data_IF_632482100205
#
_entry.id   IF_632482100205
#
_cell.length_a   1.000
_cell.length_b   1.000
_cell.length_c   1.000
_cell.angle_alpha   90.00
_cell.angle_beta   90.00
_cell.angle_gamma   90.00
#
_symmetry.space_group_name_H-M   'P 1'
#
loop_
_entity.id
_entity.type
_entity.pdbx_description
1 polymer ?
#
# COMPACT_ATOMS: atom_id res chain seq x y z
N UNK A 1 13.17 2.53 26.44
CA UNK A 1 11.84 3.43 25.87
C UNK A 1 11.97 3.30 24.67
N UNK A 2 10.86 2.36 24.26
CA UNK A 2 9.90 2.72 22.49
C UNK A 2 10.33 3.88 22.48
N UNK A 3 11.07 4.74 21.33
CA UNK A 3 10.75 6.01 20.52
C UNK A 3 9.94 5.82 19.51
N UNK A 4 8.64 6.85 19.31
CA UNK A 4 8.10 7.08 18.04
C UNK A 4 8.84 8.07 17.59
N UNK A 5 8.83 7.87 15.70
CA UNK A 5 9.55 8.61 15.02
C UNK A 5 8.58 9.08 14.49
N UNK A 6 8.75 10.33 13.82
CA UNK A 6 8.01 10.88 12.24
C UNK A 6 7.94 9.87 11.09
N UNK A 7 7.22 9.68 10.67
CA UNK A 7 6.42 8.53 9.74
C UNK A 7 6.20 7.67 9.65
N UNK A 8 6.42 7.03 10.80
CA UNK A 8 5.86 5.62 11.84
C UNK A 8 4.40 5.52 11.79
N UNK A 9 3.66 4.49 11.22
CA UNK A 9 2.15 3.97 11.45
C UNK A 9 2.20 3.53 13.09
N UNK A 10 1.38 4.70 13.46
CA UNK A 10 0.55 4.20 14.76
C UNK A 10 -1.02 3.40 14.94
N UNK A 11 -1.31 3.27 15.98
CA UNK A 11 -3.04 2.86 16.08
C UNK A 11 -3.32 3.75 17.01
N UNK A 12 -4.22 3.98 17.31
CA UNK A 12 -5.08 4.75 18.32
C UNK A 12 -5.15 3.49 19.56
N UNK A 13 -4.53 3.46 20.61
CA UNK A 13 -5.54 2.09 21.19
C UNK A 13 -5.88 2.61 22.88
N UNK A 14 -5.82 4.20 23.09
CA UNK A 14 -6.75 4.71 24.22
C UNK A 14 -8.08 4.65 24.23
N UNK A 15 -8.88 3.91 25.04
CA UNK A 15 -10.32 3.01 25.25
C UNK A 15 -11.33 4.23 24.97
N UNK A 16 -10.86 5.49 25.93
CA UNK A 16 -11.71 6.59 25.73
C UNK A 16 -11.77 7.35 24.86
N UNK A 17 -11.00 7.20 23.91
CA UNK A 17 -10.52 8.24 22.89
C UNK A 17 -11.94 7.80 21.48
N UNK A 18 -12.20 8.70 20.96
CA UNK A 18 -13.19 8.82 19.95
C UNK A 18 -12.47 7.91 18.54
N UNK A 19 -10.96 8.61 18.58
CA UNK A 19 -10.11 7.83 17.63
C UNK A 19 -9.48 6.21 17.89
N UNK A 20 -10.23 5.53 18.87
CA UNK A 20 -9.63 4.17 19.23
C UNK A 20 -9.76 3.12 18.18
N UNK A 21 -8.95 2.46 17.66
CA UNK A 21 -8.52 1.54 17.04
C UNK A 21 -7.81 2.22 15.27
N UNK A 22 -8.43 3.63 15.11
CA UNK A 22 -7.62 4.25 13.90
C UNK A 22 -6.42 4.36 13.84
N UNK A 23 -5.96 4.25 12.81
CA UNK A 23 -4.73 4.16 11.98
C UNK A 23 -4.04 5.32 11.89
N UNK A 24 -3.10 5.70 12.20
CA UNK A 24 -2.82 7.38 12.09
C UNK A 24 -0.87 7.21 11.56
N UNK A 25 -0.11 8.11 10.90
CA UNK A 25 1.11 8.63 10.97
C UNK A 25 1.46 9.66 11.65
N UNK A 26 2.38 9.38 12.76
CA UNK A 26 3.37 10.41 13.27
C UNK A 26 3.68 11.20 12.55
N UNK A 27 3.80 12.31 12.84
CA UNK A 27 4.23 13.32 12.28
C UNK A 27 5.32 14.34 12.92
N UNK A 28 4.98 14.59 14.12
CA UNK A 28 6.60 15.51 15.17
C UNK A 28 5.94 14.96 16.79
N UNK A 29 7.24 15.03 17.21
CA UNK A 29 7.30 14.27 18.80
C UNK A 29 7.78 14.88 19.68
N UNK A 30 7.68 16.43 19.32
CA UNK A 30 8.22 17.63 20.08
C UNK A 30 7.22 17.63 21.83
N UNK A 31 6.20 18.22 21.63
CA UNK A 31 5.28 18.48 22.87
C UNK A 31 3.77 17.51 22.65
N UNK A 32 4.41 16.18 22.78
CA UNK A 32 2.90 15.01 22.51
C UNK A 32 3.54 14.63 20.94
N UNK A 33 2.87 13.22 20.98
CA UNK A 33 3.10 12.50 19.51
C UNK A 33 1.85 13.39 18.78
N UNK A 34 2.24 13.93 17.72
CA UNK A 34 1.38 14.37 16.60
C UNK A 34 0.84 13.43 15.59
N UNK A 35 -0.19 13.44 15.22
CA UNK A 35 -0.26 12.13 14.60
C UNK A 35 -2.01 12.73 13.27
N UNK A 36 -1.19 12.37 12.16
CA UNK A 36 -1.98 12.44 11.00
C UNK A 36 -2.95 10.97 10.51
N UNK A 37 -4.23 10.72 10.45
CA UNK A 37 -5.29 9.87 10.84
C UNK A 37 -4.95 9.69 9.07
N UNK A 38 -5.07 8.35 8.78
CA UNK A 38 -4.44 7.76 7.58
C UNK A 38 -5.76 7.01 6.81
N UNK A 39 -6.56 7.24 7.61
CA UNK A 39 -7.95 6.86 7.19
C UNK A 39 -8.71 7.96 6.00
N UNK A 40 -8.16 9.23 5.90
CA UNK A 40 -8.71 10.31 5.18
C UNK A 40 -8.14 10.32 3.50
N UNK A 41 -8.56 10.50 2.78
CA UNK A 41 -8.08 9.98 1.22
C UNK A 41 -7.34 10.70 0.73
N UNK A 42 -5.98 11.20 1.10
CA UNK A 42 -4.42 11.20 0.08
C UNK A 42 -3.35 11.44 1.29
N UNK A 43 -2.42 11.23 0.43
CA UNK A 43 -0.71 11.32 0.75
C UNK A 43 -0.56 10.93 1.61
N UNK A 44 -0.33 9.94 2.36
CA UNK A 44 0.55 9.61 3.61
C UNK A 44 1.76 10.52 4.04
N UNK A 45 2.57 10.97 3.22
CA UNK A 45 3.65 11.39 3.39
C UNK A 45 3.84 12.90 4.27
N UNK A 46 4.66 12.85 5.09
CA UNK A 46 4.61 13.66 5.64
C UNK A 46 4.95 15.32 5.41
N UNK A 47 3.99 15.86 5.53
CA UNK A 47 3.53 17.31 4.57
C UNK A 47 3.90 18.29 5.35
N UNK A 48 4.72 19.53 5.68
CA UNK A 48 4.32 20.08 6.58
C UNK A 48 3.25 21.45 6.88
N UNK A 49 2.33 21.06 5.84
CA UNK A 49 0.72 21.86 5.60
C UNK A 49 -0.10 20.58 4.99
N UNK A 50 -0.75 19.99 6.18
CA UNK A 50 -0.87 18.75 5.62
C UNK A 50 -2.45 19.24 5.58
N UNK A 51 -3.46 18.57 4.52
CA UNK A 51 -4.67 18.57 4.23
C UNK A 51 -5.16 17.23 5.47
N UNK A 52 -5.93 17.54 6.33
CA UNK A 52 -6.32 16.08 7.48
C UNK A 52 -6.68 16.57 8.56
N UNK A 53 -7.16 15.73 9.49
CA UNK A 53 -7.12 15.46 10.94
C UNK A 53 -5.82 15.39 11.73
N UNK A 54 -5.36 16.27 12.30
CA UNK A 54 -4.27 16.09 13.19
C UNK A 54 -4.62 16.01 14.58
N UNK A 55 -4.21 15.35 15.54
CA UNK A 55 -4.25 15.02 17.17
C UNK A 55 -3.11 14.85 17.64
N UNK A 56 -3.17 15.03 18.72
CA UNK A 56 -2.09 14.62 19.52
C UNK A 56 -2.09 13.75 20.53
N UNK A 57 -1.56 12.66 21.15
CA UNK A 57 -1.68 11.35 21.69
C UNK A 57 -0.54 11.45 22.56
N UNK A 58 -0.74 10.74 23.96
CA UNK A 58 0.75 10.44 24.55
C UNK A 58 0.80 9.09 24.18
N UNK A 59 2.70 9.07 24.04
CA UNK A 59 2.93 7.38 23.93
C UNK A 59 2.11 6.27 24.57
N UNK A 60 1.50 6.23 25.67
CA UNK A 60 0.78 5.17 26.05
C UNK A 60 -0.93 4.81 25.38
N UNK A 61 -0.64 5.88 24.50
CA UNK A 61 -2.17 5.76 23.86
C UNK A 61 -2.35 5.21 22.60
N UNK A 62 -1.18 5.26 22.16
CA UNK A 62 -0.47 4.49 20.39
C UNK A 62 0.60 3.34 20.64
N UNK A 63 -0.36 2.25 19.84
CA UNK A 63 0.39 1.08 19.15
C UNK A 63 1.35 1.19 17.79
N UNK A 64 2.41 0.83 18.22
CA UNK A 64 3.07 0.80 16.29
C UNK A 64 2.22 -0.41 15.68
N UNK A 65 2.46 0.22 14.09
CA UNK A 65 1.74 -0.91 13.64
C UNK A 65 3.08 -1.11 12.74
N UNK A 66 3.73 -2.53 13.10
CA UNK A 66 4.34 -3.05 12.50
C UNK A 66 3.92 -3.92 10.87
N UNK A 67 5.10 -3.97 9.98
CA UNK A 67 4.72 -5.07 8.47
C UNK A 67 3.93 -4.03 8.06
N UNK A 68 4.05 -2.93 7.85
CA UNK A 68 3.49 -1.96 6.54
C UNK A 68 4.47 -1.29 6.78
N UNK A 69 4.47 -1.26 4.90
CA UNK A 69 5.52 -0.33 4.32
C UNK A 69 4.65 1.18 3.99
N UNK A 70 5.77 1.90 4.67
CA UNK A 70 5.71 3.84 4.48
C UNK A 70 5.24 4.24 3.40
N UNK A 71 4.49 4.13 2.37
CA UNK A 71 4.06 4.70 0.96
C UNK A 71 3.37 6.19 1.14
N UNK A 72 3.58 6.70 0.15
CA UNK A 72 3.06 7.47 -0.76
C UNK A 72 1.39 7.30 -0.91
N UNK A 73 1.42 6.26 -1.54
CA UNK A 73 -0.03 6.15 -2.04
C UNK A 73 -0.14 4.07 -1.95
N UNK A 74 -1.14 3.74 -1.68
CA UNK A 74 -1.93 2.23 -1.03
C UNK A 74 -3.14 1.78 -2.35
N UNK A 75 -2.66 1.07 -3.66
CA UNK A 75 -3.75 0.44 -4.08
C UNK A 75 -4.34 -1.21 -4.02
N UNK A 76 -5.54 -1.05 -4.49
CA UNK A 76 -6.11 -2.02 -4.75
C UNK A 76 -6.48 -2.03 -5.94
N UNK A 77 -5.19 -3.12 -6.66
CA UNK A 77 -5.74 -3.74 -8.10
C UNK A 77 -6.07 -4.87 -7.92
N UNK A 78 -7.15 -4.90 -9.38
CA UNK A 78 -7.95 -6.05 -10.02
C UNK A 78 -7.01 -6.67 -11.13
N UNK A 79 -7.24 -7.72 -11.21
CA UNK A 79 -6.33 -8.24 -12.36
C UNK A 79 -6.82 -9.67 -13.13
N UNK A 80 -7.80 -9.22 -14.40
CA UNK A 80 -7.99 -10.73 -14.95
C UNK A 80 -6.81 -11.67 -15.12
N UNK A 81 -7.14 -12.72 -15.00
CA UNK A 81 -6.38 -14.04 -14.90
C UNK A 81 -6.64 -15.07 -16.25
N UNK A 82 -6.48 -15.37 -16.77
CA UNK A 82 -6.41 -16.29 -18.03
C UNK A 82 -5.45 -17.28 -17.31
N UNK A 83 -6.40 -18.89 -17.06
CA UNK A 83 -5.61 -20.00 -17.13
C UNK A 83 -6.52 -21.05 -18.00
N UNK A 84 -5.99 -21.53 -19.17
CA UNK A 84 -6.69 -22.07 -20.07
C UNK A 84 -6.90 -21.29 -20.95
N UNK A 85 -8.35 -21.62 -21.13
CA UNK A 85 -9.44 -20.51 -21.71
C UNK A 85 -10.39 -19.97 -20.15
N UNK A 86 -10.34 -20.24 -19.18
CA UNK A 86 -10.87 -19.72 -18.17
C UNK A 86 -10.45 -18.42 -17.73
N UNK A 87 -11.48 -17.65 -17.80
CA UNK A 87 -10.85 -16.17 -17.03
C UNK A 87 -11.39 -16.23 -15.79
N UNK A 88 -10.61 -15.42 -14.67
CA UNK A 88 -11.32 -15.07 -13.68
C UNK A 88 -10.91 -13.62 -13.09
N UNK A 89 -11.55 -12.97 -12.23
CA UNK A 89 -11.50 -11.79 -11.33
C UNK A 89 -9.80 -12.45 -10.12
N UNK A 90 -9.19 -11.42 -10.15
CA UNK A 90 -8.20 -11.60 -8.89
C UNK A 90 -8.05 -10.40 -8.40
N UNK A 91 -7.51 -10.11 -7.21
CA UNK A 91 -7.57 -8.91 -6.59
C UNK A 91 -5.52 -8.83 -5.91
N UNK A 92 -5.13 -7.63 -6.06
CA UNK A 92 -3.49 -7.62 -5.17
C UNK A 92 -3.71 -6.34 -4.68
N UNK A 93 -2.90 -6.03 -3.37
CA UNK A 93 -2.57 -4.88 -3.11
C UNK A 93 -1.18 -4.59 -3.03
N UNK A 94 -1.08 -3.34 -3.58
CA UNK A 94 0.36 -2.59 -3.56
C UNK A 94 0.58 -1.07 -3.38
N UNK A 95 2.03 -0.56 -3.14
CA UNK A 95 1.80 0.36 -2.65
C UNK A 95 3.24 1.55 -3.41
N UNK A 96 3.36 2.95 -3.59
CA UNK A 96 4.37 3.46 -3.80
C UNK A 96 4.94 4.82 -3.39
N UNK A 97 5.67 4.75 -4.53
CA UNK A 97 6.75 6.17 -3.47
C UNK A 97 6.34 7.59 -4.23
N UNK A 98 6.34 8.69 -3.64
CA UNK A 98 5.78 10.13 -4.30
C UNK A 98 6.45 9.86 -5.60
N UNK A 99 7.30 9.44 -6.04
CA UNK A 99 7.97 9.97 -7.70
C UNK A 99 7.17 8.68 -8.22
N UNK A 100 6.55 7.48 -8.30
CA UNK A 100 5.93 6.83 -8.96
C UNK A 100 4.41 6.95 -9.30
N UNK A 101 3.82 6.72 -10.64
CA UNK A 101 2.51 7.17 -10.90
C UNK A 101 1.82 5.60 -10.19
N UNK A 102 0.51 5.54 -10.01
CA UNK A 102 -0.76 4.60 -9.45
C UNK A 102 -0.78 3.95 -10.63
N UNK A 103 -0.76 4.31 -11.81
CA UNK A 103 -0.98 3.57 -12.86
C UNK A 103 0.03 2.86 -13.47
N UNK A 104 1.02 3.22 -13.66
CA UNK A 104 2.67 2.23 -13.98
C UNK A 104 2.30 1.58 -12.69
N UNK A 105 2.39 1.41 -11.33
CA UNK A 105 2.73 0.55 -10.38
C UNK A 105 1.42 -0.72 -10.49
N UNK A 106 0.31 -0.27 -10.78
CA UNK A 106 -0.87 -1.19 -11.15
C UNK A 106 -0.48 -2.04 -12.43
N UNK A 107 -0.14 -1.16 -13.07
CA UNK A 107 0.61 -2.28 -14.50
C UNK A 107 2.00 -2.92 -14.38
N UNK A 108 2.73 -2.65 -13.67
CA UNK A 108 3.22 -3.70 -13.37
C UNK A 108 2.73 -4.74 -12.40
N UNK A 109 2.35 -4.79 -11.25
CA UNK A 109 1.55 -5.55 -10.60
C UNK A 109 0.95 -6.81 -11.46
N UNK A 110 -0.15 -6.46 -12.50
CA UNK A 110 -0.76 -7.21 -13.36
C UNK A 110 0.48 -7.69 -14.51
N UNK A 111 1.88 -7.32 -14.49
CA UNK A 111 2.55 -7.63 -15.99
C UNK A 111 3.34 -8.97 -14.76
N UNK A 112 3.16 -8.76 -13.22
CA UNK A 112 4.18 -9.44 -12.68
C UNK A 112 3.32 -10.68 -11.79
N UNK A 113 1.47 -10.39 -11.91
CA UNK A 113 1.12 -11.39 -10.72
C UNK A 113 1.22 -13.01 -10.99
N UNK A 114 2.04 -13.28 -11.95
CA UNK A 114 2.31 -14.68 -11.61
C UNK A 114 4.07 -15.06 -10.99
N UNK A 115 4.53 -14.16 -10.76
CA UNK A 115 5.80 -13.89 -9.97
C UNK A 115 7.12 -13.33 -11.10
N UNK A 116 6.96 -13.42 -12.35
CA UNK A 116 7.78 -12.35 -13.03
C UNK A 116 6.99 -11.57 -14.10
N UNK A 117 8.01 -10.89 -14.91
CA UNK A 117 6.91 -10.18 -15.97
C UNK A 117 7.18 -11.12 -16.77
N UNK A 118 5.38 -10.54 -17.47
CA UNK A 118 4.87 -11.73 -18.61
C UNK A 118 5.38 -10.74 -19.76
N UNK A 119 4.90 -11.34 -20.99
CA UNK A 119 5.84 -11.08 -22.47
C UNK A 119 4.34 -10.60 -22.46
N UNK A 120 4.06 -9.02 -23.31
CA UNK A 120 2.87 -8.41 -23.64
C UNK A 120 2.15 -9.04 -24.62
N UNK A 121 1.32 -9.82 -25.25
CA UNK A 121 1.04 -9.79 -26.37
C UNK A 121 0.06 -9.43 -27.29
N UNK A 122 0.06 -7.86 -27.20
CA UNK A 122 -1.53 -7.20 -27.15
C UNK A 122 -2.62 -7.22 -26.00
N UNK A 123 -2.88 -8.19 -25.53
CA UNK A 123 -3.99 -8.03 -24.79
C UNK A 123 -3.76 -8.51 -23.56
N UNK A 124 -2.60 -9.71 -23.22
CA UNK A 124 -2.37 -10.08 -21.56
C UNK A 124 -0.62 -10.17 -21.71
N UNK A 125 -0.39 -9.75 -20.85
CA UNK A 125 1.17 -10.56 -20.26
C UNK A 125 0.87 -11.96 -20.04
N UNK A 126 1.67 -12.59 -21.12
CA UNK A 126 1.80 -13.87 -21.15
C UNK A 126 3.06 -14.05 -19.91
N UNK A 127 2.54 -15.61 -19.18
CA UNK A 127 3.61 -16.24 -18.24
C UNK A 127 4.65 -17.05 -19.29
N UNK A 128 5.69 -17.04 -19.57
CA UNK A 128 6.88 -17.42 -20.21
C UNK A 128 6.62 -19.13 -20.25
N UNK A 129 6.29 -20.32 -21.31
CA UNK A 129 6.05 -21.74 -20.53
C UNK A 129 5.37 -21.73 -19.50
N UNK A 130 4.29 -20.98 -19.69
CA UNK A 130 2.85 -21.82 -18.75
C UNK A 130 1.39 -21.24 -19.62
N UNK A 131 0.44 -21.81 -19.09
CA UNK A 131 -0.79 -21.76 -19.78
C UNK A 131 -1.65 -20.19 -18.84
N UNK A 132 -0.67 -19.61 -18.24
CA UNK A 132 -1.31 -18.41 -17.38
C UNK A 132 -1.13 -17.09 -17.63
N UNK A 133 -1.81 -16.18 -18.03
CA UNK A 133 -1.41 -14.91 -18.82
C UNK A 133 -2.27 -13.52 -17.25
N UNK A 134 -2.19 -12.94 -17.60
CA UNK A 134 -3.10 -11.74 -16.94
C UNK A 134 -3.12 -10.39 -17.48
N UNK A 135 -3.92 -9.33 -17.20
CA UNK A 135 -3.89 -7.87 -17.40
C UNK A 135 -4.84 -6.99 -16.52
N UNK A 136 -4.22 -6.04 -15.89
CA UNK A 136 -4.84 -5.03 -15.47
C UNK A 136 -6.08 -4.40 -15.59
N UNK A 137 -7.29 -4.93 -14.87
CA UNK A 137 -8.44 -4.72 -15.51
C UNK A 137 -8.87 -3.48 -14.97
N UNK A 138 -8.53 -3.23 -13.40
CA UNK A 138 -8.91 -1.64 -13.03
C UNK A 138 -7.88 -1.65 -11.73
N UNK A 139 -7.67 -0.43 -11.30
CA UNK A 139 -7.23 0.02 -9.68
C UNK A 139 -7.84 1.37 -9.01
N UNK A 140 -7.91 1.28 -8.05
CA UNK A 140 -8.79 2.21 -6.76
C UNK A 140 -7.15 2.40 -6.38
N UNK A 141 -7.68 3.61 -5.74
CA UNK A 141 -6.68 3.95 -4.69
C UNK A 141 -7.19 3.78 -3.04
N UNK A 142 -6.20 3.27 -2.21
CA UNK A 142 -7.17 3.15 -0.73
C UNK A 142 -6.31 3.43 0.25
N UNK A 143 -7.18 3.46 1.39
CA UNK A 143 -6.22 4.05 2.40
C UNK A 143 -5.36 3.08 2.92
N UNK A 144 -4.46 3.42 4.22
CA UNK A 144 -3.75 2.58 4.99
C UNK A 144 -4.26 1.94 6.04
N UNK A 145 -5.48 2.51 6.33
CA UNK A 145 -6.53 1.23 6.89
C UNK A 145 -7.20 -0.14 6.82
N UNK A 146 -7.63 0.77 4.50
CA UNK A 146 -8.39 -0.62 3.65
C UNK A 146 -6.82 -1.66 3.92
N UNK A 147 -5.40 -0.95 3.41
CA UNK A 147 -4.44 -1.73 3.02
C UNK A 147 -3.97 -3.12 4.63
N UNK A 148 -3.65 -2.53 5.60
CA UNK A 148 -3.76 -3.25 6.82
C UNK A 148 -4.47 -4.52 6.68
N UNK A 149 -5.84 -4.00 5.90
CA UNK A 149 -7.17 -5.42 6.61
C UNK A 149 -6.72 -6.40 6.15
N UNK A 150 -6.67 -5.44 4.90
CA UNK A 150 -6.73 -6.66 3.12
C UNK A 150 -5.08 -7.51 2.98
N UNK A 151 -4.28 -7.10 3.38
CA UNK A 151 -3.12 -7.54 4.05
C UNK A 151 -3.13 -9.29 4.59
N UNK A 152 -3.73 -9.07 5.10
CA UNK A 152 -4.25 -10.89 5.98
C UNK A 152 -4.64 -11.27 4.93
N UNK A 153 -4.98 -11.13 3.76
CA UNK A 153 -6.01 -12.07 3.03
C UNK A 153 -5.66 -11.63 1.14
N UNK A 154 -4.79 -10.66 0.91
CA UNK A 154 -4.73 -10.61 -0.18
C UNK A 154 -3.62 -10.06 -0.41
N UNK A 155 -2.73 -10.74 -1.37
CA UNK A 155 -0.84 -11.15 -2.06
C UNK A 155 -0.55 -9.38 -2.07
N UNK A 156 0.24 -8.86 -1.35
CA UNK A 156 1.18 -7.75 -1.17
C UNK A 156 2.07 -7.82 -2.59
N UNK A 157 1.97 -7.10 -3.07
CA UNK A 157 3.19 -6.68 -4.26
C UNK A 157 3.92 -5.59 -3.68
N UNK A 158 4.73 -6.02 -3.13
CA UNK A 158 6.24 -5.04 -3.08
C UNK A 158 7.07 -4.76 -3.87
N UNK A 159 6.81 -3.77 -4.59
CA UNK A 159 7.84 -3.53 -5.52
C UNK A 159 9.03 -3.16 -5.59
N UNK A 160 9.45 -2.87 -4.29
CA UNK A 160 10.72 -2.30 -3.59
C UNK A 160 11.70 -2.91 -3.91
N UNK A 161 12.59 -2.50 -4.55
CA UNK A 161 14.32 -2.26 -4.77
C UNK A 161 14.27 -3.85 -5.19
N UNK A 162 13.93 -4.15 -6.90
CA UNK A 162 15.54 -4.32 -7.84
C UNK A 162 14.20 -4.70 -8.59
N UNK A 163 14.41 -3.98 -9.76
CA UNK A 163 13.96 -4.36 -11.04
C UNK A 163 15.56 -2.95 -11.91
N UNK A 164 16.41 -3.90 -10.97
CA UNK A 164 17.85 -3.38 -11.86
C UNK A 164 18.05 -4.11 -13.34
N UNK A 165 17.42 -2.98 -13.96
CA UNK A 165 17.75 -3.60 -15.32
C UNK A 165 18.90 -4.76 -15.58
N UNK A 166 18.73 -5.71 -15.92
CA UNK A 166 19.65 -6.02 -17.05
C UNK A 166 19.52 -5.60 -18.14
N UNK A 167 20.68 -4.82 -19.05
CA UNK A 167 21.61 -5.79 -19.72
C UNK A 167 22.67 -5.48 -19.54
N UNK A 168 23.65 -5.70 -19.18
CA UNK A 168 25.22 -6.97 -20.18
C UNK A 168 25.67 -8.16 -18.79
#
# INVERSE_FOLDING_TARGET
MNTLNAGQLVRVTSPRSLAYGRVAMVMTVCDGIQVRFADLPQSVAANPNPDGLVQTFSFEELALVEGVPVAAFYLLVTVLTLVGTQEYVRYAIAHGKDNQRTQDVAETVAAMFFGSLGDWDGEFYLRENSPYASKLADFELITVADYIKLSRTTPDYDLGADVSGKPC
#
